data_IF_873403162187
#
_entry.id   IF_873403162187
#
_cell.length_a   1.000
_cell.length_b   1.000
_cell.length_c   1.000
_cell.angle_alpha   90.00
_cell.angle_beta   90.00
_cell.angle_gamma   90.00
#
_symmetry.space_group_name_H-M   'P 1'
#
loop_
_entity.id
_entity.type
_entity.pdbx_description
1 polymer ?
#
# COMPACT_ATOMS: atom_id res chain seq x y z
N UNK A 1 29.44 9.80 4.45
CA UNK A 1 28.56 10.57 5.21
C UNK A 1 27.02 9.38 4.44
N UNK A 2 25.92 8.96 4.86
CA UNK A 2 24.88 8.11 4.24
C UNK A 2 24.26 9.41 3.96
N UNK A 3 23.91 9.82 2.83
CA UNK A 3 22.59 10.42 2.25
C UNK A 3 21.58 9.20 2.08
N UNK A 4 20.67 9.77 2.93
CA UNK A 4 19.18 9.14 2.52
C UNK A 4 18.29 10.33 1.60
N UNK A 5 17.81 9.53 0.89
CA UNK A 5 16.93 9.63 -0.46
C UNK A 5 15.87 10.27 0.64
N UNK A 6 15.27 12.39 0.15
CA UNK A 6 14.29 12.88 0.49
C UNK A 6 13.10 12.14 0.30
N UNK A 7 12.91 10.97 0.07
CA UNK A 7 11.43 10.28 -0.06
C UNK A 7 11.69 8.75 -0.07
N UNK A 8 10.81 8.11 0.73
CA UNK A 8 11.39 6.75 1.18
C UNK A 8 9.40 6.30 0.70
N UNK A 9 9.57 5.04 0.20
CA UNK A 9 8.33 4.36 0.30
C UNK A 9 8.54 2.94 0.62
N UNK A 10 7.62 2.86 1.15
CA UNK A 10 7.25 1.64 2.58
C UNK A 10 5.73 0.90 2.05
N UNK A 11 5.75 -0.65 1.44
CA UNK A 11 4.63 -0.76 1.77
C UNK A 11 4.06 -2.68 1.89
N UNK A 12 3.58 -2.84 2.92
CA UNK A 12 2.84 -4.36 3.04
C UNK A 12 1.65 -4.56 2.69
N UNK A 13 1.83 -6.03 1.72
CA UNK A 13 0.79 -6.14 1.11
C UNK A 13 0.42 -7.63 1.30
N UNK A 14 -0.55 -7.68 1.38
CA UNK A 14 -1.60 -9.63 2.23
C UNK A 14 -2.08 -9.33 1.06
N UNK A 15 -1.51 -10.28 0.31
CA UNK A 15 -2.29 -10.97 -0.84
C UNK A 15 -3.42 -12.40 -0.03
N UNK A 16 -4.18 -12.61 -1.06
CA UNK A 16 -5.34 -13.59 -0.76
C UNK A 16 -5.63 -13.87 -2.23
N UNK A 17 -5.55 -15.68 -2.06
CA UNK A 17 -5.45 -16.22 -3.15
C UNK A 17 -4.83 -16.55 -4.60
N UNK A 18 -3.70 -16.15 -4.02
CA UNK A 18 -2.40 -16.14 -4.77
C UNK A 18 -1.36 -15.08 -4.40
N UNK A 19 0.07 -14.76 -5.28
CA UNK A 19 0.78 -13.67 -4.52
C UNK A 19 0.93 -12.69 -5.76
N UNK A 20 0.24 -13.10 -7.17
CA UNK A 20 0.14 -12.16 -8.17
C UNK A 20 -0.07 -10.86 -8.18
N UNK A 21 -1.19 -10.68 -7.09
CA UNK A 21 -1.72 -9.51 -7.06
C UNK A 21 -0.57 -8.85 -6.54
N UNK A 22 -0.19 -9.10 -5.16
CA UNK A 22 0.50 -8.65 -4.25
C UNK A 22 2.09 -8.27 -4.82
N UNK A 23 2.74 -8.93 -5.40
CA UNK A 23 3.74 -8.86 -6.72
C UNK A 23 3.73 -7.93 -7.40
N UNK A 24 2.50 -7.25 -7.96
CA UNK A 24 2.13 -6.96 -9.10
C UNK A 24 1.88 -5.47 -8.35
N UNK A 25 1.37 -5.27 -7.12
CA UNK A 25 1.43 -3.82 -6.32
C UNK A 25 2.51 -3.61 -6.23
N UNK A 26 3.63 -4.70 -5.54
CA UNK A 26 4.57 -3.83 -4.68
C UNK A 26 5.54 -3.94 -6.09
N UNK A 27 5.90 -4.10 -7.22
CA UNK A 27 6.47 -3.74 -8.64
C UNK A 27 5.69 -2.08 -8.96
N UNK A 28 4.56 -2.03 -8.55
CA UNK A 28 3.99 -0.95 -9.76
C UNK A 28 3.09 -0.21 -8.87
N UNK A 29 2.94 -0.36 -7.62
CA UNK A 29 2.39 1.19 -7.06
C UNK A 29 3.09 2.45 -6.45
N UNK A 30 4.34 1.67 -6.01
CA UNK A 30 4.98 3.22 -5.58
C UNK A 30 5.51 3.77 -6.47
N UNK A 31 5.74 3.28 -8.14
CA UNK A 31 5.88 4.32 -9.18
C UNK A 31 4.38 5.25 -10.07
N UNK A 32 3.43 4.25 -9.81
CA UNK A 32 2.00 5.53 -10.03
C UNK A 32 2.53 6.29 -8.93
N UNK A 33 2.31 5.86 -7.69
CA UNK A 33 2.31 7.16 -6.23
C UNK A 33 3.81 8.55 -6.76
N UNK A 34 4.79 7.83 -7.09
CA UNK A 34 5.66 9.07 -7.41
C UNK A 34 4.83 9.88 -8.56
N UNK A 35 4.51 9.42 -9.61
CA UNK A 35 4.22 9.72 -10.92
C UNK A 35 3.07 10.75 -10.79
N UNK A 36 2.24 10.62 -9.14
CA UNK A 36 1.30 11.41 -9.06
C UNK A 36 1.13 12.42 -8.26
N UNK A 37 2.35 11.69 -7.49
CA UNK A 37 2.97 12.95 -6.55
C UNK A 37 3.61 14.32 -7.20
N UNK A 38 3.87 14.07 -7.97
CA UNK A 38 4.90 14.71 -8.81
C UNK A 38 4.30 16.27 -8.65
N UNK A 39 4.91 17.54 -7.97
CA UNK A 39 4.84 18.67 -8.64
C UNK A 39 3.21 19.20 -7.45
N UNK A 40 2.88 18.37 -6.72
CA UNK A 40 1.82 18.25 -5.53
C UNK A 40 2.19 18.90 -4.20
N UNK A 41 1.68 20.24 -3.71
CA UNK A 41 2.30 20.81 -2.69
C UNK A 41 1.29 20.44 -1.60
N UNK A 42 -0.75 21.08 -1.82
CA UNK A 42 -1.15 20.56 -1.18
C UNK A 42 -1.32 19.18 -0.53
N UNK A 43 -2.21 19.11 0.89
CA UNK A 43 -2.53 18.23 1.53
C UNK A 43 -3.66 16.93 0.34
N UNK A 44 -4.30 17.98 -0.37
CA UNK A 44 -5.97 17.34 -0.65
C UNK A 44 -5.49 16.75 -2.12
N UNK A 45 -4.37 17.70 -2.91
CA UNK A 45 -4.35 17.26 -3.78
C UNK A 45 -2.96 16.08 -4.25
N UNK A 46 -2.47 15.63 -2.64
CA UNK A 46 -1.57 14.89 -2.33
C UNK A 46 -2.72 13.09 -1.85
N UNK A 47 -3.77 13.49 -1.20
CA UNK A 47 -4.64 12.59 -1.31
C UNK A 47 -5.25 12.33 -2.56
N UNK A 48 -5.45 13.35 -3.31
CA UNK A 48 -6.14 12.88 -4.62
C UNK A 48 -5.20 12.27 -5.54
N UNK A 49 -3.78 12.32 -5.25
CA UNK A 49 -2.66 12.06 -6.23
C UNK A 49 -2.76 10.62 -5.61
N UNK A 50 -2.77 10.02 -4.55
CA UNK A 50 -2.47 8.71 -3.80
C UNK A 50 -3.61 7.80 -4.19
N UNK A 51 -5.35 8.25 -4.28
CA UNK A 51 -6.41 7.91 -4.73
C UNK A 51 -6.02 7.48 -6.08
N UNK A 52 -5.76 8.14 -7.27
CA UNK A 52 -5.63 7.99 -8.30
C UNK A 52 -4.61 6.93 -8.55
N UNK A 53 -3.46 6.86 -8.06
CA UNK A 53 -2.42 6.34 -8.57
C UNK A 53 -3.18 4.52 -8.09
N UNK A 54 -3.50 4.45 -6.87
CA UNK A 54 -4.20 3.31 -6.31
C UNK A 54 -5.15 2.60 -6.98
N UNK A 55 -5.88 3.59 -7.74
CA UNK A 55 -7.25 3.16 -8.86
C UNK A 55 -6.33 2.87 -10.10
N UNK A 56 -5.68 3.80 -10.88
CA UNK A 56 -4.55 2.93 -12.21
C UNK A 56 -3.88 1.53 -11.30
N UNK A 57 -3.35 1.54 -10.76
CA UNK A 57 -2.80 0.10 -10.23
C UNK A 57 -3.79 -0.63 -10.17
N UNK A 58 -4.95 -0.65 -9.66
CA UNK A 58 -5.86 -1.72 -9.66
C UNK A 58 -6.33 -2.04 -11.16
N UNK A 59 -6.68 -0.81 -12.06
CA UNK A 59 -7.32 -0.70 -13.31
C UNK A 59 -5.57 -1.80 -14.17
N UNK A 60 -4.93 -1.40 -14.04
CA UNK A 60 -3.80 -2.37 -14.63
C UNK A 60 -3.24 -3.47 -14.66
N UNK A 61 -3.60 -4.02 -13.03
CA UNK A 61 -3.54 -5.72 -12.84
C UNK A 61 -5.13 -6.08 -13.68
N UNK A 62 -6.24 -5.51 -13.55
CA UNK A 62 -7.35 -5.98 -14.06
C UNK A 62 -7.20 -6.63 -15.47
N UNK A 63 -6.87 -5.51 -16.21
CA UNK A 63 -6.20 -5.75 -17.93
C UNK A 63 -5.15 -6.57 -17.90
N UNK A 64 -4.57 -7.51 -17.13
CA UNK A 64 -3.59 -8.32 -17.34
C UNK A 64 -4.57 -9.99 -16.80
N UNK A 65 -5.95 -9.61 -16.87
CA UNK A 65 -6.58 -10.59 -16.33
C UNK A 65 -6.65 -11.19 -15.06
N UNK A 66 -6.58 -10.43 -14.26
CA UNK A 66 -6.54 -10.62 -12.75
C UNK A 66 -7.84 -11.81 -12.27
N UNK A 67 -6.92 -12.93 -12.01
CA UNK A 67 -7.88 -14.21 -11.88
C UNK A 67 -8.19 -14.70 -10.10
N UNK A 68 -9.17 -15.33 -9.38
CA UNK A 68 -8.73 -15.87 -8.44
C UNK A 68 -8.53 -17.63 -8.77
N UNK A 69 -7.81 -18.32 -7.79
CA UNK A 69 -7.92 -19.40 -8.64
C UNK A 69 -7.95 -20.22 -7.07
N UNK A 70 -8.37 -21.59 -7.05
CA UNK A 70 -8.72 -22.77 -5.70
C UNK A 70 -7.36 -23.35 -5.52
N UNK A 71 -6.94 -23.35 -4.54
CA UNK A 71 -6.00 -24.10 -3.63
C UNK A 71 -6.89 -25.08 -2.64
N UNK A 72 -6.71 -26.21 -2.52
CA UNK A 72 -6.91 -26.97 -1.28
C UNK A 72 -8.14 -26.95 -0.49
N UNK A 73 -9.18 -26.43 -1.23
CA UNK A 73 -10.20 -26.39 -0.58
C UNK A 73 -11.32 -25.40 -0.28
N UNK A 74 -10.34 -24.13 -0.45
CA UNK A 74 -10.60 -22.81 -0.28
C UNK A 74 -10.89 -22.18 -0.95
N UNK A 75 -11.80 -22.33 -1.80
CA UNK A 75 -12.58 -20.69 -2.73
C UNK A 75 -13.35 -19.64 -2.29
N UNK A 76 -13.01 -18.07 -2.23
CA UNK A 76 -13.05 -17.29 -1.01
C UNK A 76 -13.79 -16.09 -2.18
N UNK A 77 -15.00 -16.12 -2.40
CA UNK A 77 -15.62 -15.19 -1.96
C UNK A 77 -17.67 -15.35 -2.07
N UNK A 78 -18.57 -14.78 -2.00
CA UNK A 78 -19.85 -14.84 -1.09
C UNK A 78 -19.88 -15.59 0.22
N UNK A 79 -19.47 -15.00 0.91
CA UNK A 79 -18.96 -15.46 2.07
C UNK A 79 -17.63 -15.70 2.97
N UNK A 80 -16.70 -15.15 2.57
CA UNK A 80 -15.53 -15.64 2.86
C UNK A 80 -14.16 -14.60 2.74
N UNK A 81 -14.47 -13.43 2.10
CA UNK A 81 -13.18 -12.11 2.15
C UNK A 81 -13.65 -11.51 3.44
N UNK A 82 -12.74 -11.23 4.11
CA UNK A 82 -12.56 -10.85 5.31
C UNK A 82 -12.09 -9.44 5.21
N UNK A 83 -12.09 -8.92 4.26
CA UNK A 83 -11.79 -7.54 3.57
C UNK A 83 -13.08 -6.51 2.71
N UNK A 84 -12.78 -5.64 3.11
CA UNK A 84 -13.82 -4.73 2.12
C UNK A 84 -13.41 -3.85 1.66
N UNK A 85 -11.76 -3.87 1.58
CA UNK A 85 -11.25 -2.93 -0.03
C UNK A 85 -10.04 -4.02 -0.39
N UNK A 86 -9.82 -3.73 -1.57
CA UNK A 86 -8.78 -4.76 -2.34
C UNK A 86 -8.19 -4.05 -3.84
N UNK A 87 -7.24 -4.21 -3.90
CA UNK A 87 -6.60 -4.02 -5.59
C UNK A 87 -6.51 -5.78 -6.35
N UNK A 88 -7.47 -5.72 -7.12
CA UNK A 88 -7.79 -7.23 -7.74
C UNK A 88 -9.24 -7.46 -7.71
N UNK A 89 -9.60 -8.70 -7.20
CA UNK A 89 -11.29 -9.18 -7.19
C UNK A 89 -11.99 -8.34 -8.18
N UNK A 90 -12.01 -8.80 -9.33
CA UNK A 90 -12.47 -8.31 -10.66
C UNK A 90 -13.68 -7.86 -10.60
N UNK A 91 -14.08 -9.93 -10.40
CA UNK A 91 -15.88 -10.11 -10.91
C UNK A 91 -16.34 -9.50 -9.24
N UNK A 92 -16.09 -8.74 -8.46
CA UNK A 92 -16.26 -8.45 -7.15
C UNK A 92 -16.06 -6.83 -6.46
N UNK A 93 -16.29 -5.96 -7.98
CA UNK A 93 -15.73 -4.41 -7.89
C UNK A 93 -17.33 -4.01 -7.48
N UNK A 94 -18.44 -4.68 -7.52
CA UNK A 94 -19.26 -4.00 -7.20
C UNK A 94 -19.61 -3.99 -5.85
N UNK A 95 -18.72 -4.47 -5.23
CA UNK A 95 -18.78 -4.79 -3.70
C UNK A 95 -17.52 -4.58 -2.78
N UNK A 96 -16.44 -4.70 -3.61
CA UNK A 96 -15.28 -4.51 -2.68
C UNK A 96 -13.96 -3.39 -3.46
N UNK A 97 -13.74 -2.27 -2.75
CA UNK A 97 -13.51 -1.03 -3.06
C UNK A 97 -12.33 -1.32 -3.50
N UNK A 98 -11.77 -0.54 -4.90
CA UNK A 98 -10.01 -0.41 -4.71
C UNK A 98 -9.19 0.86 -4.24
N UNK A 99 -10.28 1.89 -3.33
CA UNK A 99 -9.96 3.17 -2.82
C UNK A 99 -9.42 3.29 -1.54
N UNK A 100 -7.85 3.66 -1.49
CA UNK A 100 -7.20 3.86 -0.11
C UNK A 100 -8.10 4.92 0.89
N UNK A 101 -7.75 4.34 2.16
CA UNK A 101 -7.78 5.21 3.17
C UNK A 101 -6.34 6.16 3.11
N UNK A 102 -6.37 7.31 3.27
CA UNK A 102 -5.11 8.35 3.41
C UNK A 102 -5.06 9.49 4.38
N UNK A 103 -4.12 9.07 5.41
CA UNK A 103 -3.66 10.57 6.34
C UNK A 103 -2.03 11.05 5.84
N UNK A 104 -2.04 11.83 6.25
CA UNK A 104 -1.21 12.68 5.90
C UNK A 104 -0.78 13.46 7.46
N UNK A 105 0.49 12.87 7.91
CA UNK A 105 1.01 13.35 9.26
C UNK A 105 2.52 14.28 8.49
N UNK A 106 2.46 15.29 9.50
CA UNK A 106 3.81 16.30 9.64
C UNK A 106 4.97 14.91 10.29
N UNK A 107 6.14 14.75 10.13
CA UNK A 107 6.70 14.19 11.03
C UNK A 107 7.51 15.26 12.10
N UNK A 108 7.44 15.03 13.29
CA UNK A 108 7.60 15.46 14.35
C UNK A 108 9.58 14.71 14.67
N UNK A 109 10.29 15.75 15.27
CA UNK A 109 11.56 14.73 15.97
C UNK A 109 11.45 14.21 17.10
N UNK A 110 10.44 14.00 17.48
CA UNK A 110 9.61 12.53 18.70
C UNK A 110 9.34 11.15 17.93
N UNK A 111 9.14 11.29 16.95
CA UNK A 111 8.71 9.91 15.93
C UNK A 111 10.04 9.35 15.33
N UNK A 112 10.25 8.14 16.11
CA UNK A 112 11.71 7.40 15.62
C UNK A 112 11.40 6.40 15.80
N UNK A 113 9.99 5.75 15.05
CA UNK A 113 10.18 4.78 14.44
C UNK A 113 8.57 4.50 13.42
N UNK A 114 8.95 4.08 12.54
CA UNK A 114 7.37 4.02 11.60
C UNK A 114 7.10 2.16 11.47
N UNK A 115 6.02 1.86 11.95
CA UNK A 115 5.44 0.11 11.57
C UNK A 115 4.63 0.23 10.53
N UNK A 116 4.97 -0.79 10.12
CA UNK A 116 3.60 -1.68 9.17
C UNK A 116 3.95 -3.01 8.93
N UNK A 117 2.57 -3.06 9.40
CA UNK A 117 2.28 -4.85 9.69
C UNK A 117 1.31 -5.41 8.81
N UNK A 118 0.94 -6.38 7.81
CA UNK A 118 -0.47 -7.28 7.72
C UNK A 118 -1.01 -7.78 9.12
N UNK A 119 -1.92 -8.06 8.99
CA UNK A 119 -3.12 -8.38 10.27
C UNK A 119 -2.67 -9.85 10.75
N UNK A 120 -2.37 -10.74 10.30
CA UNK A 120 -1.36 -11.73 10.53
C UNK A 120 -0.06 -11.83 11.74
N UNK A 121 0.30 -10.27 11.52
CA UNK A 121 1.29 -9.63 12.46
C UNK A 121 1.19 -9.29 14.00
N UNK A 122 -0.19 -8.36 13.21
CA UNK A 122 -0.86 -7.44 14.55
C UNK A 122 -1.46 -8.05 15.37
N UNK A 123 -1.67 -9.62 14.95
CA UNK A 123 -2.14 -10.72 16.06
C UNK A 123 -0.90 -11.42 16.79
N UNK A 124 0.36 -11.27 16.46
CA UNK A 124 1.57 -12.16 16.87
C UNK A 124 3.29 -11.48 16.48
N UNK A 125 3.44 -10.64 16.12
CA UNK A 125 4.69 -9.79 15.93
C UNK A 125 5.17 -8.73 15.12
N UNK A 126 5.60 -8.28 14.71
CA UNK A 126 6.04 -6.62 14.64
C UNK A 126 7.47 -6.46 13.26
N UNK A 127 7.04 -5.47 12.59
CA UNK A 127 8.20 -4.84 11.36
C UNK A 127 8.21 -3.46 11.82
N UNK A 128 9.37 -3.15 12.20
CA UNK A 128 10.11 -1.69 12.68
C UNK A 128 10.77 -1.20 11.51
N UNK A 129 10.46 0.19 11.02
CA UNK A 129 11.38 0.69 10.22
C UNK A 129 11.90 2.16 11.30
N UNK A 130 12.73 1.87 11.51
CA UNK A 130 13.94 3.40 12.44
C UNK A 130 13.75 4.74 11.09
N UNK A 131 12.96 5.67 11.28
CA UNK A 131 13.37 6.96 11.13
C UNK A 131 14.30 7.46 11.60
N UNK A 132 15.31 7.78 10.81
CA UNK A 132 16.90 8.29 11.58
C UNK A 132 16.41 9.72 10.80
N UNK A 133 16.15 10.22 12.02
CA UNK A 133 16.31 11.71 11.72
C UNK A 133 17.59 12.14 12.11
N UNK A 134 18.31 12.96 10.16
CA UNK A 134 20.06 13.29 10.35
C UNK A 134 19.76 14.39 10.63
N UNK A 135 19.67 14.93 12.09
CA UNK A 135 19.77 16.23 12.42
C UNK A 135 20.82 15.70 14.09
N UNK A 136 22.24 15.17 13.85
CA UNK A 136 22.61 15.55 14.95
C UNK A 136 23.68 16.97 13.92
N UNK A 137 23.05 18.12 14.19
CA UNK A 137 23.97 19.02 14.63
C UNK A 137 24.24 19.48 16.43
N UNK A 138 25.56 19.35 16.88
CA UNK A 138 25.85 20.27 18.23
C UNK A 138 27.25 20.65 17.88
N UNK A 139 27.17 21.69 18.13
CA UNK A 139 28.63 22.84 17.81
C UNK A 139 29.94 22.52 17.81
#
# INVERSE_FOLDING_TARGET
MVVWPEKGFFGVYDGHGGSKAAEFVAENLHKNMFQKLENRLENIAKQDAIREAYLKTDKEFLKLGGYVELHRGAWRVHGVLSVSRSIGDAHLKDWVLAEPDTRILALTPDMEYLVLASDGLWEEALTVVRLKNSAVYSP
#
